data_IF_069022306264
#
_entry.id   IF_069022306264
#
_cell.length_a   1.000
_cell.length_b   1.000
_cell.length_c   1.000
_cell.angle_alpha   90.00
_cell.angle_beta   90.00
_cell.angle_gamma   90.00
#
_symmetry.space_group_name_H-M   'P 1'
#
loop_
_entity.id
_entity.type
_entity.pdbx_description
1 polymer ?
#
# COMPACT_ATOMS: atom_id res chain seq x y z
N UNK A 1 7.01 14.95 9.78
CA UNK A 1 7.97 14.01 8.96
C UNK A 1 6.59 12.66 8.48
N UNK A 2 6.49 11.95 9.23
CA UNK A 2 5.73 11.06 9.12
C UNK A 2 4.64 10.57 8.03
N UNK A 3 3.90 11.60 7.77
CA UNK A 3 3.15 12.04 7.30
C UNK A 3 3.58 12.13 5.89
N UNK A 4 4.54 12.57 5.21
CA UNK A 4 5.33 12.83 3.83
C UNK A 4 5.89 11.81 3.77
N UNK A 5 6.02 10.77 4.37
CA UNK A 5 6.78 9.48 4.21
C UNK A 5 5.53 8.76 3.65
N UNK A 6 4.57 8.65 4.30
CA UNK A 6 3.41 7.74 4.12
C UNK A 6 2.66 8.54 2.86
N UNK A 7 2.94 9.73 2.46
CA UNK A 7 2.23 10.38 1.40
C UNK A 7 3.17 9.51 0.26
N UNK A 8 4.67 9.95 0.12
CA UNK A 8 6.02 9.25 -0.65
C UNK A 8 5.79 7.94 -0.49
N UNK A 9 5.81 7.06 0.24
CA UNK A 9 5.62 5.73 -0.52
C UNK A 9 4.34 5.06 -0.56
N UNK A 10 2.91 5.88 -0.60
CA UNK A 10 2.02 5.75 -1.21
C UNK A 10 1.89 5.79 -2.59
N UNK A 11 2.46 7.28 -2.76
CA UNK A 11 2.71 7.15 -4.40
C UNK A 11 3.24 6.88 -5.03
N UNK A 12 4.86 6.43 -4.40
CA UNK A 12 6.00 5.49 -5.25
C UNK A 12 5.13 3.69 -5.31
N UNK A 13 4.56 3.55 -4.54
CA UNK A 13 3.71 2.06 -4.52
C UNK A 13 2.59 1.86 -5.46
N UNK A 14 2.05 2.66 -5.55
CA UNK A 14 1.04 3.11 -6.53
C UNK A 14 1.45 3.62 -8.23
N UNK A 15 2.20 4.39 -8.08
CA UNK A 15 2.78 4.36 -9.62
C UNK A 15 3.62 2.80 -10.08
N UNK A 16 4.18 2.40 -9.06
CA UNK A 16 5.16 1.14 -8.93
C UNK A 16 3.78 -0.07 -10.00
N UNK A 17 2.67 -0.24 -9.20
CA UNK A 17 1.76 -0.79 -9.39
C UNK A 17 1.07 -0.67 -11.02
N UNK A 18 0.97 1.05 -10.79
CA UNK A 18 0.73 1.31 -12.17
C UNK A 18 1.31 1.06 -13.49
N UNK A 19 2.92 1.73 -13.33
CA UNK A 19 3.75 1.09 -14.58
C UNK A 19 4.02 -0.33 -14.76
N UNK A 20 4.28 -1.33 -13.40
CA UNK A 20 5.29 -2.16 -13.47
C UNK A 20 4.54 -3.78 -14.26
N UNK A 21 2.92 -3.69 -13.92
CA UNK A 21 1.98 -4.75 -14.11
C UNK A 21 2.55 -4.52 -15.88
N UNK A 22 1.73 -3.01 -16.35
CA UNK A 22 1.64 -2.71 -18.01
C UNK A 22 2.71 -3.24 -18.50
N UNK A 23 4.04 -2.93 -17.36
CA UNK A 23 5.51 -3.50 -18.31
C UNK A 23 5.70 -4.95 -18.47
N UNK A 24 5.20 -5.63 -17.56
CA UNK A 24 5.41 -7.18 -17.28
C UNK A 24 4.83 -7.95 -18.45
N UNK A 25 3.83 -7.91 -19.39
CA UNK A 25 3.11 -7.97 -20.27
C UNK A 25 2.64 -9.84 -20.20
N UNK A 26 2.97 -10.12 -18.83
CA UNK A 26 2.47 -12.04 -18.24
C UNK A 26 1.19 -11.07 -17.73
N UNK A 27 0.15 -12.65 -17.54
CA UNK A 27 -1.10 -12.88 -16.97
C UNK A 27 -0.20 -13.11 -15.93
N UNK A 28 -1.12 -12.40 -14.93
CA UNK A 28 -1.11 -12.31 -13.44
C UNK A 28 -1.52 -13.78 -12.78
N UNK A 29 -0.87 -14.42 -12.35
CA UNK A 29 -1.02 -15.58 -11.10
C UNK A 29 -2.33 -15.08 -10.03
N UNK A 30 -3.39 -16.13 -9.73
CA UNK A 30 -4.39 -16.30 -8.68
C UNK A 30 -4.22 -15.75 -7.56
N UNK A 31 -2.83 -16.01 -7.07
CA UNK A 31 -2.12 -15.72 -5.52
C UNK A 31 -1.96 -14.44 -5.86
N UNK A 32 -1.24 -13.62 -7.19
CA UNK A 32 -0.67 -12.25 -7.34
C UNK A 32 -1.89 -11.27 -7.49
N UNK A 33 -3.17 -11.97 -7.98
CA UNK A 33 -4.49 -10.76 -7.73
C UNK A 33 -4.80 -11.13 -6.36
N UNK A 34 -4.89 -12.09 -5.85
CA UNK A 34 -4.96 -12.00 -4.26
C UNK A 34 -5.28 -10.96 -2.96
N UNK A 35 -3.03 -10.66 -3.75
CA UNK A 35 -2.29 -9.88 -3.20
C UNK A 35 -2.43 -8.45 -2.92
N UNK A 36 -2.94 -8.13 -4.79
CA UNK A 36 -3.19 -6.65 -4.74
C UNK A 36 -4.68 -6.01 -3.93
N UNK A 37 -5.27 -6.67 -3.45
CA UNK A 37 -6.81 -6.40 -2.57
C UNK A 37 -5.66 -5.49 -1.35
N UNK A 38 -5.36 -6.79 -0.53
CA UNK A 38 -4.72 -5.66 1.14
C UNK A 38 -3.85 -4.90 0.85
N UNK A 39 -2.83 -4.93 -0.69
CA UNK A 39 -1.88 -4.37 -0.78
C UNK A 39 -2.47 -2.54 -1.29
N UNK A 40 -3.62 -2.71 -2.43
CA UNK A 40 -4.34 -1.44 -2.23
C UNK A 40 -4.83 -0.92 -1.28
N UNK A 41 -5.52 -1.46 -0.34
CA UNK A 41 -6.12 -1.32 1.06
C UNK A 41 -4.99 -0.38 1.80
N UNK A 42 -4.06 -1.16 1.75
CA UNK A 42 -2.62 -0.31 2.96
C UNK A 42 -2.32 0.80 1.56
N UNK A 43 -2.04 1.04 0.79
CA UNK A 43 -1.97 2.43 0.05
C UNK A 43 -2.72 3.27 0.57
N UNK A 44 -4.02 3.21 0.15
CA UNK A 44 -5.30 3.68 0.07
C UNK A 44 -4.91 4.54 2.00
N UNK A 45 -4.92 3.67 2.93
CA UNK A 45 -4.59 3.85 4.34
C UNK A 45 -2.96 5.32 4.58
N UNK A 46 -2.22 4.59 3.46
CA UNK A 46 -1.02 5.04 3.31
C UNK A 46 -1.44 6.38 2.83
N UNK A 47 -2.53 6.55 1.74
CA UNK A 47 -3.04 8.37 1.59
C UNK A 47 -3.91 8.72 2.89
N UNK A 48 -4.44 8.22 3.31
CA UNK A 48 -5.41 8.96 4.30
C UNK A 48 -4.76 9.21 5.72
N UNK A 49 -3.55 8.50 6.02
CA UNK A 49 -1.92 9.13 6.88
C UNK A 49 -1.49 10.00 6.49
N UNK A 50 -1.35 10.07 5.11
CA UNK A 50 -0.51 10.94 4.46
C UNK A 50 -1.22 12.62 4.23
N UNK A 51 -2.36 12.55 4.48
CA UNK A 51 -3.26 14.07 4.09
C UNK A 51 -3.19 14.67 5.28
N UNK A 52 -3.54 13.90 6.20
CA UNK A 52 -4.01 13.94 7.90
C UNK A 52 -5.20 13.79 8.53
N UNK A 53 -6.03 12.99 7.60
CA UNK A 53 -6.94 12.02 8.30
C UNK A 53 -6.87 11.79 9.61
N UNK A 54 -7.65 12.12 10.62
CA UNK A 54 -7.27 12.11 11.95
C UNK A 54 -8.81 11.02 12.07
N UNK A 55 -9.00 9.66 12.30
CA UNK A 55 -10.26 8.77 12.80
C UNK A 55 -11.05 9.19 13.94
N UNK A 56 -11.99 9.23 14.31
CA UNK A 56 -12.60 9.29 15.62
C UNK A 56 -12.66 8.13 16.38
N UNK A 57 -12.30 7.07 15.72
CA UNK A 57 -12.88 5.81 16.45
C UNK A 57 -11.35 5.73 16.83
N UNK A 58 -10.54 5.02 17.75
CA UNK A 58 -9.25 4.91 18.44
C UNK A 58 -8.80 3.48 17.49
N UNK A 59 -9.59 2.20 17.07
CA UNK A 59 -9.26 1.61 16.53
C UNK A 59 -8.68 1.46 15.18
N UNK A 60 -9.59 2.76 14.40
CA UNK A 60 -9.36 2.92 12.69
C UNK A 60 -7.85 3.85 12.86
N UNK A 61 -7.72 4.60 14.44
CA UNK A 61 -6.39 5.05 13.98
C UNK A 61 -4.93 4.13 14.56
N UNK A 62 -5.26 2.94 14.99
CA UNK A 62 -4.07 2.24 15.06
C UNK A 62 -4.23 1.63 13.85
N UNK A 63 -5.02 1.23 12.82
CA UNK A 63 -4.99 0.81 11.54
C UNK A 63 -4.34 1.93 10.56
N UNK A 64 -4.47 3.26 10.87
CA UNK A 64 -3.29 4.23 10.34
C UNK A 64 -2.19 4.92 11.07
N UNK A 65 -1.56 4.00 12.10
CA UNK A 65 -0.59 4.53 13.16
C UNK A 65 0.79 3.79 11.92
N UNK A 66 1.74 4.84 11.64
CA UNK A 66 2.63 5.08 10.68
C UNK A 66 3.54 3.58 10.79
N UNK A 67 3.50 3.47 12.29
CA UNK A 67 4.26 2.10 12.56
C UNK A 67 3.68 0.74 12.36
N UNK A 68 2.50 0.80 11.63
CA UNK A 68 1.68 -0.83 11.15
C UNK A 68 1.54 -0.52 9.72
N UNK A 69 1.54 0.81 9.33
CA UNK A 69 0.79 0.95 7.79
C UNK A 69 2.25 1.07 7.03
N UNK A 70 3.81 1.42 7.19
CA UNK A 70 4.67 1.57 6.41
C UNK A 70 4.99 -0.32 6.34
N UNK A 71 5.07 -1.16 7.08
CA UNK A 71 5.56 -2.81 6.90
C UNK A 71 4.21 -3.32 6.27
N UNK A 72 2.82 -3.06 6.44
CA UNK A 72 1.97 -3.35 5.74
C UNK A 72 2.24 -3.05 4.02
N UNK A 73 2.67 -1.96 3.83
CA UNK A 73 2.57 -1.72 2.41
C UNK A 73 4.28 -2.03 1.80
N UNK A 74 4.83 -2.12 2.65
CA UNK A 74 6.30 -2.62 1.56
C UNK A 74 5.79 -4.31 2.05
N UNK A 75 5.25 -4.62 3.34
CA UNK A 75 5.44 -6.43 3.10
C UNK A 75 4.59 -7.00 2.00
N UNK A 76 3.31 -6.28 1.86
CA UNK A 76 2.68 -6.68 0.91
C UNK A 76 2.88 -6.61 -0.49
N UNK A 77 3.81 -5.13 -0.74
CA UNK A 77 4.48 -4.74 -1.82
C UNK A 77 5.57 -6.27 -2.44
N UNK A 78 6.44 -6.40 -1.33
CA UNK A 78 7.35 -7.38 -1.70
C UNK A 78 6.96 -9.20 -1.79
N UNK A 79 5.88 -9.33 -1.23
CA UNK A 79 4.91 -10.36 -1.04
C UNK A 79 4.32 -10.64 -2.29
N UNK A 80 3.63 -9.45 -3.54
CA UNK A 80 3.20 -8.84 -4.31
C UNK A 80 4.30 -9.44 -5.74
N UNK A 81 5.15 -8.48 -5.00
CA UNK A 81 6.43 -8.45 -6.05
C UNK A 81 7.15 -9.97 -6.95
N UNK A 82 6.59 -10.92 -5.48
CA UNK A 82 7.33 -12.32 -5.82
C UNK A 82 6.17 -13.23 -6.22
N UNK A 83 5.05 -12.29 -6.28
CA UNK A 83 4.18 -13.59 -6.35
C UNK A 83 3.75 -13.75 -8.32
N UNK A 84 4.26 -13.01 -8.63
CA UNK A 84 5.08 -13.29 -10.55
C UNK A 84 6.39 -14.39 -10.59
#
# INVERSE_FOLDING_TARGET
MARVVSLLLACGLALGLLFLPAMRGGGMTAAGHGLLSPLLLSICAGFVHGVGYRPLRPWLRALVHPLLLWPAMLGLAILWARSF
#
